data_IF_688001090208
#
_entry.id   IF_688001090208
#
_cell.length_a   1.000
_cell.length_b   1.000
_cell.length_c   1.000
_cell.angle_alpha   90.00
_cell.angle_beta   90.00
_cell.angle_gamma   90.00
#
_symmetry.space_group_name_H-M   'P 1'
#
loop_
_entity.id
_entity.type
_entity.pdbx_description
1 polymer ?
#
# COMPACT_ATOMS: atom_id res chain seq x y z
N UNK A 1 -7.27 -23.69 -20.81
CA UNK A 1 -7.42 -22.98 -22.17
C UNK A 1 -7.99 -22.39 -22.19
N UNK A 2 -9.82 -21.95 -21.75
CA UNK A 2 -10.37 -21.09 -21.67
C UNK A 2 -10.02 -19.51 -20.80
N UNK A 3 -9.55 -20.25 -19.45
CA UNK A 3 -9.30 -19.25 -18.93
C UNK A 3 -7.16 -18.04 -19.03
N UNK A 4 -6.82 -18.65 -19.76
CA UNK A 4 -5.40 -18.64 -20.63
C UNK A 4 -6.18 -17.56 -21.69
N UNK A 5 -6.44 -17.49 -22.32
CA UNK A 5 -7.11 -16.87 -23.34
C UNK A 5 -7.98 -15.22 -22.54
N UNK A 6 -8.31 -16.06 -22.13
CA UNK A 6 -9.34 -14.53 -20.83
C UNK A 6 -8.10 -13.74 -20.11
N UNK A 7 -7.41 -14.25 -19.68
CA UNK A 7 -6.02 -13.61 -18.93
C UNK A 7 -5.43 -12.68 -20.09
N UNK A 8 -4.99 -13.21 -21.28
CA UNK A 8 -4.12 -12.80 -22.31
C UNK A 8 -4.82 -11.35 -22.72
N UNK A 9 -6.03 -11.78 -23.25
CA UNK A 9 -7.07 -10.73 -23.43
C UNK A 9 -7.03 -8.98 -22.60
N UNK A 10 -7.22 -9.80 -21.09
CA UNK A 10 -7.34 -8.83 -20.41
C UNK A 10 -5.65 -7.87 -20.10
N UNK A 11 -4.59 -8.96 -19.75
CA UNK A 11 -3.39 -8.52 -20.16
C UNK A 11 -2.96 -7.16 -21.02
N UNK A 12 -3.25 -7.96 -22.35
CA UNK A 12 -3.03 -7.23 -23.65
C UNK A 12 -4.06 -5.77 -23.15
N UNK A 13 -5.28 -5.34 -23.03
CA UNK A 13 -5.84 -4.40 -22.69
C UNK A 13 -4.73 -3.32 -21.68
N UNK A 14 -4.82 -4.16 -20.71
CA UNK A 14 -4.14 -3.33 -19.50
C UNK A 14 -2.76 -2.68 -19.93
N UNK A 15 -1.84 -3.48 -20.96
CA UNK A 15 -0.10 -3.26 -21.48
C UNK A 15 -0.28 -1.94 -22.23
N UNK A 16 -1.74 -1.63 -22.85
CA UNK A 16 -2.10 -1.24 -24.23
C UNK A 16 -2.29 0.39 -23.36
N UNK A 17 -3.21 0.35 -21.97
CA UNK A 17 -3.61 1.36 -21.29
C UNK A 17 -2.43 2.09 -20.68
N UNK A 18 -1.06 1.40 -20.33
CA UNK A 18 0.06 1.54 -19.34
C UNK A 18 0.60 2.05 -20.69
N UNK A 19 0.88 1.83 -22.05
CA UNK A 19 2.03 2.23 -23.15
C UNK A 19 0.80 3.35 -23.85
N UNK A 20 -0.52 4.31 -23.51
CA UNK A 20 -1.08 5.43 -23.67
C UNK A 20 -1.12 6.16 -22.54
N UNK A 21 -0.83 5.77 -21.25
CA UNK A 21 -0.24 6.67 -20.34
C UNK A 21 1.02 7.11 -20.17
N UNK A 22 2.02 6.65 -20.94
CA UNK A 22 3.47 6.97 -21.10
C UNK A 22 3.07 7.60 -22.47
N UNK A 23 2.52 7.64 -23.54
CA UNK A 23 2.45 8.61 -24.74
C UNK A 23 2.00 9.89 -24.36
N UNK A 24 1.04 10.03 -23.57
CA UNK A 24 -0.07 11.35 -22.73
C UNK A 24 1.27 11.62 -21.75
N UNK A 25 1.54 10.99 -21.19
CA UNK A 25 2.79 11.52 -20.13
C UNK A 25 3.88 12.39 -21.03
N UNK A 26 4.76 11.79 -22.01
CA UNK A 26 5.53 12.12 -23.22
C UNK A 26 5.23 13.33 -23.98
N UNK A 27 3.49 13.50 -24.28
CA UNK A 27 3.06 14.65 -25.03
C UNK A 27 3.39 15.91 -23.86
N UNK A 28 3.00 15.39 -22.59
CA UNK A 28 2.38 16.47 -21.43
C UNK A 28 4.09 17.14 -21.04
N UNK A 29 5.28 16.58 -21.12
CA UNK A 29 6.77 16.87 -21.16
C UNK A 29 6.77 17.24 -22.51
N UNK A 30 6.39 17.25 -23.33
CA UNK A 30 6.44 17.84 -24.88
C UNK A 30 5.91 19.37 -25.08
N UNK A 31 5.15 19.83 -24.23
CA UNK A 31 4.22 20.86 -24.12
C UNK A 31 4.87 21.49 -23.08
N UNK A 32 5.27 21.08 -21.71
CA UNK A 32 6.46 22.09 -20.92
C UNK A 32 7.53 22.28 -21.74
N UNK A 33 8.47 21.86 -22.40
CA UNK A 33 9.22 22.08 -23.20
C UNK A 33 9.14 23.39 -24.13
N UNK A 34 7.85 23.09 -24.78
CA UNK A 34 7.56 24.22 -25.87
C UNK A 34 6.92 25.23 -25.29
N UNK A 35 6.20 25.61 -23.97
CA UNK A 35 6.05 26.48 -23.68
C UNK A 35 7.17 26.98 -23.08
N UNK A 36 8.27 26.67 -22.65
CA UNK A 36 9.58 27.02 -22.24
C UNK A 36 10.35 28.10 -23.41
N UNK A 37 10.26 26.83 -24.29
CA UNK A 37 10.63 28.16 -25.96
C UNK A 37 9.95 28.75 -25.78
N UNK A 38 8.47 29.00 -25.88
CA UNK A 38 7.68 30.26 -26.26
C UNK A 38 8.18 31.35 -24.69
N UNK A 39 8.19 30.85 -23.58
CA UNK A 39 8.80 31.90 -22.86
C UNK A 39 10.25 32.91 -23.27
N UNK A 40 11.18 31.90 -23.45
CA UNK A 40 12.31 32.09 -23.94
C UNK A 40 12.01 33.14 -25.17
N UNK A 41 11.39 32.77 -25.94
CA UNK A 41 11.30 33.81 -27.56
C UNK A 41 10.86 34.88 -27.03
N UNK A 42 10.14 34.89 -26.29
CA UNK A 42 9.31 36.25 -25.75
C UNK A 42 10.03 37.26 -24.84
N UNK A 43 10.97 36.43 -24.07
CA UNK A 43 11.72 37.07 -22.99
C UNK A 43 13.12 37.76 -24.01
N UNK A 44 13.57 37.01 -25.33
CA UNK A 44 14.82 37.18 -26.41
C UNK A 44 13.71 39.03 -27.12
N UNK A 45 12.58 38.97 -27.49
CA UNK A 45 11.60 39.58 -28.02
C UNK A 45 11.79 40.88 -27.18
N UNK A 46 11.00 40.79 -25.76
CA UNK A 46 11.27 42.08 -24.60
C UNK A 46 12.36 42.11 -24.50
N UNK A 47 13.48 41.69 -24.19
CA UNK A 47 14.57 42.48 -24.78
C UNK A 47 15.50 43.08 -25.77
N UNK A 48 14.95 42.51 -27.11
CA UNK A 48 15.53 43.63 -28.13
C UNK A 48 14.60 44.53 -28.04
N UNK A 49 13.82 44.57 -27.57
CA UNK A 49 12.31 45.85 -28.16
C UNK A 49 12.55 46.94 -27.05
N UNK A 50 12.94 46.17 -25.51
CA UNK A 50 12.66 47.51 -24.98
C UNK A 50 12.85 48.92 -24.77
N UNK A 51 14.39 49.39 -25.50
CA UNK A 51 14.32 50.55 -25.99
C UNK A 51 13.29 50.82 -26.39
N UNK A 52 12.40 50.61 -27.62
CA UNK A 52 11.43 51.17 -28.29
C UNK A 52 10.33 51.90 -27.46
N UNK A 53 10.12 51.41 -25.88
CA UNK A 53 8.78 51.71 -25.36
C UNK A 53 9.13 52.87 -24.72
N UNK A 54 8.68 53.90 -24.81
CA UNK A 54 8.96 55.14 -23.90
C UNK A 54 8.31 55.41 -22.81
N UNK A 55 7.33 54.36 -22.41
CA UNK A 55 6.56 54.41 -21.19
C UNK A 55 6.87 53.34 -20.03
N UNK A 56 7.72 53.71 -19.21
CA UNK A 56 8.08 53.62 -18.05
C UNK A 56 7.47 52.35 -17.25
N UNK A 57 6.45 52.64 -17.05
CA UNK A 57 5.20 51.56 -16.75
C UNK A 57 5.29 50.62 -17.89
N UNK A 58 4.79 50.47 -18.79
CA UNK A 58 5.09 49.32 -19.96
C UNK A 58 6.05 48.46 -19.44
N UNK A 59 7.26 49.47 -19.80
CA UNK A 59 8.38 48.52 -19.16
C UNK A 59 8.66 47.78 -18.01
N UNK A 60 7.78 47.96 -16.88
CA UNK A 60 7.92 46.91 -15.98
C UNK A 60 6.47 46.23 -16.16
N UNK A 61 5.35 46.46 -16.96
CA UNK A 61 5.05 45.05 -17.01
C UNK A 61 5.27 44.07 -17.82
N UNK A 62 6.49 44.94 -19.08
CA UNK A 62 6.85 43.73 -19.62
C UNK A 62 7.61 42.97 -19.47
N UNK A 63 8.90 43.59 -18.00
CA UNK A 63 9.78 43.01 -17.18
C UNK A 63 9.16 41.77 -16.56
N UNK A 64 7.77 42.21 -16.11
CA UNK A 64 7.14 41.52 -14.70
C UNK A 64 6.23 40.06 -15.51
N UNK A 65 5.65 40.45 -16.89
CA UNK A 65 5.19 39.87 -18.06
C UNK A 65 6.60 38.11 -18.23
N UNK A 66 7.77 38.66 -18.66
CA UNK A 66 9.26 38.27 -19.25
C UNK A 66 9.34 36.74 -17.70
N UNK A 67 9.21 37.47 -16.71
CA UNK A 67 10.03 36.92 -15.38
C UNK A 67 8.77 35.99 -14.91
N UNK A 68 7.59 36.60 -15.11
CA UNK A 68 5.89 35.57 -14.69
C UNK A 68 6.22 34.57 -15.63
N UNK A 69 6.59 34.53 -17.07
CA UNK A 69 6.63 33.83 -18.12
C UNK A 69 7.36 32.73 -18.12
N UNK A 70 8.72 33.36 -17.78
CA UNK A 70 9.92 32.07 -17.75
C UNK A 70 9.62 31.16 -16.28
N UNK A 71 8.61 32.08 -15.29
CA UNK A 71 8.98 31.37 -14.06
C UNK A 71 7.89 30.19 -13.98
N UNK A 72 6.54 30.64 -14.85
CA UNK A 72 5.62 29.62 -15.09
C UNK A 72 6.07 28.33 -15.59
N UNK A 73 6.90 28.61 -17.02
CA UNK A 73 7.46 27.46 -17.99
C UNK A 73 8.58 26.68 -17.28
N UNK A 74 8.87 27.07 -16.17
CA UNK A 74 9.75 26.18 -15.94
C UNK A 74 9.29 25.32 -14.10
N UNK A 75 8.78 26.16 -13.41
CA UNK A 75 7.95 25.80 -12.25
C UNK A 75 6.58 24.37 -13.13
N UNK A 76 6.17 24.85 -14.17
CA UNK A 76 5.40 23.63 -14.94
C UNK A 76 6.28 22.39 -15.29
N UNK A 77 7.62 22.83 -16.29
CA UNK A 77 8.72 21.69 -16.14
C UNK A 77 8.94 21.06 -14.83
N UNK A 78 9.01 21.89 -14.05
CA UNK A 78 9.67 20.74 -12.91
C UNK A 78 8.51 19.99 -12.21
N UNK A 79 7.18 20.59 -12.06
CA UNK A 79 6.44 19.93 -11.95
C UNK A 79 5.89 18.76 -12.70
N UNK A 80 6.43 18.75 -13.72
CA UNK A 80 6.27 17.70 -15.00
C UNK A 80 7.58 16.06 -14.80
N UNK A 81 8.67 16.96 -14.56
CA UNK A 81 9.81 15.83 -14.51
C UNK A 81 10.19 15.21 -12.75
N UNK A 82 9.69 16.42 -11.73
CA UNK A 82 9.85 15.89 -10.55
C UNK A 82 9.68 14.51 -9.77
N UNK A 83 8.76 13.89 -10.85
CA UNK A 83 8.02 12.57 -10.67
C UNK A 83 9.21 11.44 -11.31
N UNK A 84 10.14 11.76 -12.38
CA UNK A 84 11.23 10.86 -12.99
C UNK A 84 12.02 10.80 -12.08
N UNK A 85 12.32 12.22 -10.96
CA UNK A 85 13.64 11.65 -10.18
C UNK A 85 13.34 11.54 -8.64
N UNK A 86 11.58 11.23 -8.36
CA UNK A 86 10.82 11.28 -6.73
C UNK A 86 11.50 9.73 -6.51
N UNK A 87 12.00 9.27 -5.46
CA UNK A 87 11.50 7.72 -5.16
C UNK A 87 10.11 7.93 -4.12
N UNK A 88 9.41 7.19 -4.54
CA UNK A 88 8.35 7.09 -3.42
C UNK A 88 8.94 6.78 -1.89
N UNK A 89 8.46 7.91 -0.93
CA UNK A 89 9.69 8.09 0.28
C UNK A 89 8.26 6.16 0.41
N UNK A 90 9.06 5.35 1.21
CA UNK A 90 8.67 4.69 1.82
C UNK A 90 7.78 5.37 3.16
N UNK A 91 6.42 5.17 3.09
CA UNK A 91 5.46 5.95 3.95
C UNK A 91 5.53 5.10 5.67
N UNK A 92 6.48 3.83 5.49
CA UNK A 92 6.00 3.21 6.61
C UNK A 92 7.72 3.54 7.68
N UNK A 93 7.87 4.42 8.96
CA UNK A 93 8.52 4.63 9.49
C UNK A 93 8.10 3.38 10.37
N UNK A 94 7.27 2.81 10.22
CA UNK A 94 6.62 2.00 11.33
C UNK A 94 7.07 0.39 11.23
N UNK A 95 8.39 0.15 10.06
CA UNK A 95 8.70 -1.56 9.76
C UNK A 95 9.96 -1.67 10.55
N UNK A 96 10.44 -2.56 11.23
CA UNK A 96 11.49 -3.00 11.93
C UNK A 96 12.36 -3.90 10.77
N UNK A 97 13.66 -3.87 10.27
CA UNK A 97 14.19 -4.61 9.62
C UNK A 97 14.64 -5.73 9.82
N UNK A 98 14.95 -6.98 9.65
CA UNK A 98 15.30 -8.16 10.14
C UNK A 98 16.14 -8.90 9.16
N UNK A 99 17.27 -9.03 10.09
CA UNK A 99 17.83 -10.35 9.25
C UNK A 99 17.95 -11.59 9.42
N UNK A 100 18.65 -12.35 8.32
CA UNK A 100 18.70 -13.82 8.60
C UNK A 100 19.54 -14.13 10.20
N UNK A 101 20.23 -13.39 10.54
CA UNK A 101 21.02 -13.81 11.27
C UNK A 101 19.91 -13.59 12.93
N UNK A 102 19.29 -12.74 12.96
CA UNK A 102 18.51 -11.78 14.07
C UNK A 102 17.37 -13.22 14.04
N UNK A 103 17.10 -13.76 13.01
CA UNK A 103 15.28 -14.56 12.88
C UNK A 103 15.82 -15.64 12.00
N UNK A 104 16.65 -16.86 11.99
CA UNK A 104 17.10 -17.70 11.63
C UNK A 104 15.88 -19.13 11.09
N UNK A 105 14.84 -18.75 12.05
CA UNK A 105 13.61 -19.94 11.43
C UNK A 105 13.22 -19.12 11.03
N UNK A 106 12.58 -17.75 11.07
CA UNK A 106 11.69 -17.19 9.93
C UNK A 106 12.11 -17.57 8.38
N UNK A 107 13.76 -17.03 8.59
CA UNK A 107 14.03 -17.22 7.76
C UNK A 107 14.26 -18.45 6.27
N UNK A 108 14.65 -19.50 7.20
CA UNK A 108 14.07 -20.95 6.79
C UNK A 108 12.90 -21.45 6.36
N UNK A 109 12.04 -20.84 6.89
CA UNK A 109 10.21 -21.09 6.77
C UNK A 109 10.33 -20.22 5.80
N UNK A 110 10.35 -18.09 5.40
CA UNK A 110 10.20 -17.79 3.77
C UNK A 110 11.30 -19.07 2.46
N UNK A 111 12.23 -19.34 3.08
CA UNK A 111 12.92 -19.75 1.63
C UNK A 111 12.43 -21.44 1.94
N UNK A 112 11.75 -22.41 2.39
CA UNK A 112 11.22 -23.22 2.17
C UNK A 112 9.99 -22.90 1.25
N UNK A 113 9.10 -22.08 1.61
CA UNK A 113 8.34 -21.03 0.71
C UNK A 113 8.63 -20.78 -0.60
N UNK A 114 9.39 -20.09 -0.56
CA UNK A 114 10.03 -19.13 -1.84
C UNK A 114 10.56 -20.49 -2.62
N UNK A 115 11.20 -21.44 -2.26
CA UNK A 115 11.29 -22.49 -3.07
C UNK A 115 10.17 -23.49 -3.37
N UNK A 116 9.29 -23.54 -3.02
CA UNK A 116 8.30 -24.21 -3.25
C UNK A 116 7.50 -23.32 -3.88
N UNK A 117 7.36 -22.15 -4.28
CA UNK A 117 6.72 -21.59 -4.84
C UNK A 117 7.69 -21.14 -6.26
N UNK A 118 8.87 -21.57 -6.50
CA UNK A 118 9.43 -20.89 -7.48
C UNK A 118 9.79 -19.36 -7.47
N UNK A 119 9.68 -18.95 -6.28
CA UNK A 119 9.70 -17.20 -6.30
C UNK A 119 11.32 -17.13 -5.83
N UNK A 120 11.66 -16.40 -6.37
CA UNK A 120 13.31 -15.46 -5.65
C UNK A 120 13.09 -14.85 -4.41
N UNK A 121 13.67 -15.70 -3.59
CA UNK A 121 14.16 -14.91 -1.98
C UNK A 121 13.84 -13.69 -2.05
N UNK A 122 12.97 -12.81 -0.94
CA UNK A 122 13.42 -11.05 -0.75
C UNK A 122 14.26 -10.26 -0.49
N UNK A 123 15.03 -9.32 -0.81
CA UNK A 123 16.45 -8.60 -0.68
C UNK A 123 16.01 -8.22 0.67
N UNK A 124 15.17 -7.73 1.16
CA UNK A 124 14.81 -7.26 2.83
C UNK A 124 13.43 -7.69 2.95
N UNK A 125 13.52 -8.18 4.70
CA UNK A 125 12.39 -8.71 5.26
C UNK A 125 12.18 -8.02 6.10
N UNK A 126 10.86 -7.46 6.30
CA UNK A 126 10.45 -6.57 7.49
C UNK A 126 9.38 -7.29 8.14
N UNK A 127 9.50 -6.81 9.51
CA UNK A 127 8.16 -6.70 10.52
C UNK A 127 7.58 -5.45 10.92
N UNK A 128 5.97 -5.67 10.85
CA UNK A 128 5.25 -4.53 11.33
C UNK A 128 3.93 -4.60 12.37
N UNK A 129 3.66 -3.55 13.10
CA UNK A 129 2.89 -4.31 13.52
C UNK A 129 1.42 -4.87 13.22
N UNK A 130 1.23 -4.87 11.62
CA UNK A 130 -0.23 -5.01 10.92
C UNK A 130 -0.59 -6.39 11.08
N UNK A 131 -2.01 -6.65 10.92
CA UNK A 131 -2.01 -7.96 10.54
C UNK A 131 -2.52 -8.36 8.90
N UNK A 132 -0.77 -8.19 8.43
CA UNK A 132 -1.16 -8.20 7.00
C UNK A 132 0.46 -8.80 6.72
N UNK A 133 0.57 -9.49 5.52
CA UNK A 133 1.85 -10.10 4.68
C UNK A 133 1.46 -9.65 3.66
N UNK A 134 2.69 -8.59 2.57
CA UNK A 134 2.56 -8.09 1.58
C UNK A 134 3.83 -8.40 1.07
N UNK A 135 4.49 -8.74 0.05
CA UNK A 135 5.40 -8.50 -0.77
C UNK A 135 5.42 -6.82 -1.68
N UNK A 136 6.64 -6.24 -1.66
CA UNK A 136 6.23 -4.57 -2.15
C UNK A 136 7.59 -4.69 -2.47
N UNK A 137 7.49 -2.98 -3.74
CA UNK A 137 8.96 -2.97 -4.89
C UNK A 137 9.14 -1.61 -3.74
N UNK A 138 10.43 -0.96 -3.64
CA UNK A 138 10.85 0.44 -3.77
C UNK A 138 10.48 0.63 -5.53
N UNK A 139 9.59 1.58 -5.08
CA UNK A 139 8.74 1.72 -6.71
C UNK A 139 9.93 3.52 -6.64
N UNK A 140 10.01 3.26 -8.08
CA UNK A 140 10.16 4.57 -8.83
C UNK A 140 9.64 4.56 -9.84
N UNK A 141 9.50 5.73 -10.67
CA UNK A 141 9.33 6.16 -12.24
C UNK A 141 10.12 5.20 -13.00
N UNK A 142 11.23 4.74 -12.68
CA UNK A 142 12.39 3.87 -13.72
C UNK A 142 11.88 2.67 -13.21
N UNK A 143 11.01 2.19 -11.91
CA UNK A 143 10.71 0.67 -11.81
C UNK A 143 9.61 0.15 -13.09
N UNK A 144 9.21 0.96 -13.82
CA UNK A 144 8.39 0.68 -14.85
C UNK A 144 8.93 0.20 -15.88
N UNK A 145 10.35 0.25 -15.93
CA UNK A 145 10.87 0.02 -17.31
C UNK A 145 12.19 -1.23 -16.76
N UNK A 146 12.39 -0.90 -15.23
CA UNK A 146 13.45 -2.16 -15.29
C UNK A 146 13.08 -2.68 -13.92
N UNK A 147 13.47 -4.36 -13.71
CA UNK A 147 12.81 -5.21 -12.80
C UNK A 147 13.84 -4.57 -11.51
N UNK A 148 12.78 -4.15 -10.57
CA UNK A 148 12.90 -3.95 -9.41
C UNK A 148 12.90 -5.42 -7.96
N UNK A 149 14.04 -5.14 -7.29
CA UNK A 149 14.29 -6.13 -6.40
C UNK A 149 12.72 -6.00 -5.23
N UNK A 150 12.47 -7.30 -4.98
CA UNK A 150 10.91 -7.73 -3.93
C UNK A 150 11.71 -7.78 -2.41
N UNK A 151 10.41 -6.78 -1.94
CA UNK A 151 11.09 -6.84 -0.03
C UNK A 151 9.72 -7.55 0.20
N UNK A 152 9.67 -7.79 1.66
CA UNK A 152 8.41 -8.86 1.82
C UNK A 152 8.09 -8.17 3.14
N UNK A 153 7.36 -8.03 3.43
CA UNK A 153 6.76 -7.20 5.22
C UNK A 153 5.55 -8.30 5.51
N UNK A 154 6.27 -8.45 6.92
CA UNK A 154 4.88 -9.31 7.77
C UNK A 154 4.90 -8.70 8.87
N UNK A 155 3.20 -8.86 8.87
CA UNK A 155 2.74 -8.76 10.11
C UNK A 155 2.74 -9.09 11.67
N UNK A 156 3.38 -8.80 12.40
CA UNK A 156 3.16 -9.23 13.88
C UNK A 156 1.53 -9.31 14.72
N UNK A 157 1.14 -9.19 13.62
CA UNK A 157 -0.88 -9.18 14.00
C UNK A 157 -1.39 -10.57 13.82
N UNK A 158 -0.45 -10.99 12.94
CA UNK A 158 -0.89 -12.33 12.01
C UNK A 158 -0.28 -13.79 13.09
N UNK A 159 0.87 -13.31 13.99
CA UNK A 159 1.21 -14.44 14.56
C UNK A 159 0.74 -14.54 15.89
N UNK A 160 -0.34 -13.73 16.55
CA UNK A 160 -1.64 -13.88 17.08
C UNK A 160 -2.13 -15.07 17.67
N UNK A 161 -2.47 -15.21 16.28
CA UNK A 161 -3.62 -16.58 16.32
C UNK A 161 -3.26 -17.84 15.19
N UNK A 162 -2.25 -17.35 14.22
CA UNK A 162 -2.19 -18.72 13.23
C UNK A 162 -0.98 -18.99 13.83
N UNK A 163 -1.25 -20.68 13.19
CA UNK A 163 0.37 -21.58 13.56
C UNK A 163 1.01 -21.25 11.99
N UNK A 164 2.49 -22.55 12.53
CA UNK A 164 3.57 -21.95 11.81
C UNK A 164 3.42 -22.64 10.14
N UNK A 165 2.09 -23.66 9.70
CA UNK A 165 1.63 -24.14 8.62
C UNK A 165 0.34 -22.91 7.54
N UNK A 166 -0.27 -22.26 8.37
CA UNK A 166 -1.02 -21.46 8.04
C UNK A 166 0.01 -20.05 7.75
N UNK A 167 0.79 -19.77 8.76
CA UNK A 167 1.56 -18.70 7.81
C UNK A 167 2.68 -18.95 6.77
N UNK A 168 3.14 -19.89 6.51
CA UNK A 168 3.58 -20.59 5.52
C UNK A 168 2.73 -20.66 4.76
N UNK A 169 1.44 -20.91 4.31
CA UNK A 169 0.11 -20.54 3.58
C UNK A 169 -0.01 -19.17 3.20
N UNK A 170 -0.06 -18.32 3.98
CA UNK A 170 -0.06 -16.98 3.66
C UNK A 170 1.08 -16.26 2.71
N UNK A 171 2.25 -16.73 3.41
CA UNK A 171 3.24 -17.05 2.40
C UNK A 171 3.80 -17.35 0.85
N UNK A 172 2.94 -18.09 1.17
CA UNK A 172 2.81 -18.65 -0.41
C UNK A 172 1.98 -17.92 -1.30
N UNK A 173 0.68 -17.70 -0.78
CA UNK A 173 -0.35 -17.15 -1.54
C UNK A 173 0.80 -15.63 -2.42
N UNK A 174 1.15 -14.97 -0.70
CA UNK A 174 1.67 -13.58 -1.31
C UNK A 174 3.13 -13.80 -2.28
N UNK A 175 3.75 -14.84 -2.33
CA UNK A 175 4.84 -15.52 -3.23
C UNK A 175 4.34 -15.43 -4.67
N UNK A 176 3.25 -16.64 -4.52
CA UNK A 176 2.05 -16.59 -5.77
C UNK A 176 2.01 -15.72 -6.59
N UNK A 177 1.62 -14.95 -5.82
CA UNK A 177 1.60 -13.47 -6.96
C UNK A 177 2.69 -12.78 -7.45
N UNK A 178 3.59 -13.31 -7.20
CA UNK A 178 5.28 -13.29 -8.20
C UNK A 178 5.63 -14.73 -9.28
N UNK A 179 5.26 -15.90 -9.23
CA UNK A 179 5.60 -16.81 -9.61
C UNK A 179 4.73 -16.84 -10.92
N UNK A 180 3.76 -16.45 -11.27
CA UNK A 180 3.67 -16.78 -12.20
C UNK A 180 4.09 -15.62 -13.40
N UNK A 181 3.36 -16.03 -15.10
CA UNK A 181 3.75 -15.01 -15.96
C UNK A 181 2.72 -14.03 -16.06
N UNK A 182 1.74 -14.36 -15.48
CA UNK A 182 0.51 -12.96 -15.34
C UNK A 182 0.73 -12.09 -14.20
N UNK A 183 1.28 -12.73 -13.55
CA UNK A 183 1.64 -11.76 -12.04
C UNK A 183 3.17 -10.76 -12.49
N UNK A 184 3.66 -10.88 -13.88
CA UNK A 184 4.53 -9.78 -14.07
C UNK A 184 4.01 -8.77 -14.73
N UNK A 185 2.66 -9.17 -15.66
CA UNK A 185 2.12 -7.67 -15.53
C UNK A 185 1.72 -7.23 -14.27
N UNK A 186 0.93 -8.08 -13.60
CA UNK A 186 0.48 -7.20 -12.57
C UNK A 186 1.47 -6.68 -12.17
N UNK A 187 2.83 -6.31 -11.13
CA UNK A 187 3.59 -6.16 -10.53
C UNK A 187 3.85 -5.11 -12.16
N UNK A 188 3.71 -4.82 -13.26
CA UNK A 188 3.91 -3.77 -14.05
C UNK A 188 2.87 -2.85 -13.57
N UNK A 189 1.73 -3.21 -13.36
CA UNK A 189 0.80 -2.50 -13.72
C UNK A 189 0.58 -2.12 -11.84
N UNK A 190 0.65 -2.48 -11.11
CA UNK A 190 0.63 -2.15 -9.62
C UNK A 190 2.48 -0.71 -9.72
N UNK A 191 3.26 -1.19 -10.64
CA UNK A 191 3.84 0.07 -10.56
C UNK A 191 3.83 1.14 -11.05
N UNK A 192 2.48 0.78 -11.75
CA UNK A 192 2.39 2.16 -13.13
C UNK A 192 1.02 2.81 -12.05
N UNK A 193 -0.02 2.18 -11.48
CA UNK A 193 -0.63 2.58 -10.50
C UNK A 193 0.07 3.33 -9.10
N UNK A 194 1.25 3.10 -8.35
CA UNK A 194 2.02 3.34 -7.73
C UNK A 194 2.08 4.86 -8.12
N UNK A 195 2.83 5.30 -9.80
CA UNK A 195 3.61 5.71 -10.13
C UNK A 195 2.12 6.94 -10.53
N UNK A 196 1.10 6.81 -11.45
CA UNK A 196 0.41 7.58 -11.41
C UNK A 196 -0.44 8.09 -10.14
N UNK A 197 -0.68 6.86 -8.93
CA UNK A 197 -1.20 8.09 -7.42
C UNK A 197 -0.50 8.77 -7.23
N UNK A 198 0.68 9.15 -6.93
CA UNK A 198 1.65 10.03 -6.92
C UNK A 198 1.53 11.12 -7.71
N UNK A 199 1.39 11.06 -8.78
CA UNK A 199 1.74 11.99 -9.93
C UNK A 199 0.24 12.66 -9.46
N UNK A 200 -0.92 11.93 -9.35
CA UNK A 200 -2.43 12.79 -9.45
C UNK A 200 -2.61 13.12 -8.32
N UNK A 201 -2.65 12.21 -7.21
CA UNK A 201 -2.98 12.54 -5.70
C UNK A 201 -2.03 13.72 -4.53
N UNK A 202 -1.05 12.90 -4.72
CA UNK A 202 0.10 13.61 -3.94
C UNK A 202 0.40 15.01 -3.67
N UNK A 203 0.31 15.73 -2.65
CA UNK A 203 0.73 17.22 -2.48
C UNK A 203 2.16 17.63 -1.69
N UNK A 204 3.41 17.99 -2.34
CA UNK A 204 4.38 17.88 -1.80
C UNK A 204 4.85 19.58 -1.39
N UNK A 205 6.12 19.55 -1.21
CA UNK A 205 7.00 21.07 -1.39
C UNK A 205 6.67 21.82 -2.57
N UNK A 206 6.83 21.07 -3.69
CA UNK A 206 6.14 22.01 -5.29
C UNK A 206 4.81 23.31 -4.39
N UNK A 207 3.84 22.22 -4.05
CA UNK A 207 2.64 22.66 -4.10
C UNK A 207 2.34 23.77 -3.61
N UNK A 208 3.50 23.80 -1.95
CA UNK A 208 3.66 25.12 -1.32
C UNK A 208 4.12 25.87 -2.00
N UNK A 209 5.48 25.71 -2.61
CA UNK A 209 5.52 27.08 -3.27
C UNK A 209 5.20 27.64 -4.29
N UNK A 210 4.14 26.76 -5.24
CA UNK A 210 3.77 27.37 -6.01
C UNK A 210 2.37 28.00 -4.86
N UNK A 211 1.74 27.81 -4.10
CA UNK A 211 1.06 28.77 -3.29
C UNK A 211 1.54 29.97 -2.61
N UNK A 212 2.73 29.88 -2.01
CA UNK A 212 3.35 31.06 -2.13
C UNK A 212 3.35 32.12 -3.34
N UNK A 213 3.79 31.19 -4.26
CA UNK A 213 4.12 32.34 -5.76
C UNK A 213 2.59 33.37 -5.85
N UNK A 214 1.64 32.37 -5.69
CA UNK A 214 -0.07 32.98 -5.63
C UNK A 214 -0.06 34.07 -5.25
N UNK A 215 0.49 34.07 -3.76
CA UNK A 215 0.47 35.01 -2.54
C UNK A 215 0.88 35.80 -2.70
N UNK A 216 2.31 36.22 -3.80
CA UNK A 216 3.50 37.53 -4.02
C UNK A 216 2.08 38.71 -3.94
N UNK A 217 2.97 39.48 -3.18
CA UNK A 217 2.39 41.45 -3.69
C UNK A 217 1.91 41.79 -5.05
N UNK A 218 3.48 41.33 -5.53
CA UNK A 218 2.96 41.90 -6.99
C UNK A 218 1.95 41.11 -7.68
N UNK A 219 1.12 41.33 -8.03
CA UNK A 219 -0.21 41.29 -8.70
C UNK A 219 -0.32 40.64 -10.05
N UNK A 220 1.34 41.32 -10.70
CA UNK A 220 1.15 40.50 -12.58
C UNK A 220 2.25 38.97 -12.08
N UNK A 221 3.01 38.89 -11.42
CA UNK A 221 3.60 37.87 -10.65
C UNK A 221 2.69 36.76 -10.13
N UNK A 222 1.95 37.48 -9.03
CA UNK A 222 0.40 36.16 -8.84
C UNK A 222 0.27 35.64 -9.57
N UNK A 223 -0.50 36.50 -10.54
CA UNK A 223 -1.24 35.97 -12.22
C UNK A 223 -0.33 34.88 -12.69
N UNK A 224 0.49 34.60 -12.70
CA UNK A 224 1.54 33.69 -13.58
C UNK A 224 1.64 32.51 -12.52
N UNK A 225 1.49 32.35 -11.24
CA UNK A 225 1.86 31.60 -9.87
C UNK A 225 -0.32 30.80 -10.25
N UNK A 226 -0.59 31.40 -10.16
CA UNK A 226 -2.21 31.00 -10.30
C UNK A 226 -2.66 30.52 -11.71
N UNK A 227 -1.70 30.64 -12.82
CA UNK A 227 -1.54 30.06 -14.11
C UNK A 227 -1.12 28.87 -13.59
N UNK A 228 -0.02 28.79 -13.01
CA UNK A 228 1.35 27.50 -13.27
C UNK A 228 0.15 26.53 -12.09
N UNK A 229 -0.49 27.02 -10.85
CA UNK A 229 -1.52 26.28 -10.17
C UNK A 229 -2.64 25.40 -10.90
N UNK A 230 -3.27 26.20 -12.03
CA UNK A 230 -4.41 26.03 -12.96
C UNK A 230 -4.35 25.14 -13.99
N UNK A 231 -3.08 25.22 -14.50
CA UNK A 231 -2.89 23.87 -15.60
C UNK A 231 -1.86 22.84 -14.47
N UNK A 232 -1.31 22.69 -13.49
CA UNK A 232 -1.27 21.95 -12.76
C UNK A 232 -2.43 20.78 -12.46
N UNK A 233 -3.18 21.96 -11.97
CA UNK A 233 -4.48 21.29 -12.01
C UNK A 233 -5.20 20.26 -12.76
N UNK A 234 -4.91 20.92 -14.06
CA UNK A 234 -5.77 20.29 -15.56
C UNK A 234 -5.20 19.17 -15.61
N UNK A 235 -3.52 19.25 -15.16
CA UNK A 235 -2.67 17.90 -15.56
C UNK A 235 -3.31 16.55 -14.36
N UNK A 236 -2.98 17.18 -13.62
CA UNK A 236 -3.71 16.67 -12.67
C UNK A 236 -4.87 15.48 -12.45
N UNK A 237 -5.67 16.05 -13.34
CA UNK A 237 -6.79 15.92 -13.35
C UNK A 237 -6.66 15.21 -14.47
N UNK A 238 -6.31 15.28 -15.64
CA UNK A 238 -6.29 14.31 -16.81
C UNK A 238 -5.31 13.13 -16.47
N UNK A 239 -4.41 13.17 -15.12
CA UNK A 239 -3.45 11.65 -14.50
C UNK A 239 -4.37 10.84 -14.17
N UNK A 240 -5.33 11.83 -13.39
CA UNK A 240 -6.95 10.98 -12.74
C UNK A 240 -7.62 10.24 -13.19
N UNK A 241 -7.67 10.61 -14.41
CA UNK A 241 -8.92 10.27 -15.49
C UNK A 241 -7.82 8.52 -16.06
N UNK A 242 -6.69 8.91 -16.02
CA UNK A 242 -5.79 8.01 -16.60
C UNK A 242 -5.41 6.68 -15.75
N UNK A 243 -5.57 7.32 -14.06
CA UNK A 243 -5.76 6.22 -13.22
C UNK A 243 -6.86 5.30 -13.18
N UNK A 244 -7.95 5.91 -12.96
CA UNK A 244 -9.48 5.41 -13.27
C UNK A 244 -9.55 4.32 -14.49
N UNK A 245 -8.76 4.92 -15.79
CA UNK A 245 -8.83 3.86 -17.00
C UNK A 245 -8.36 2.56 -16.67
N UNK A 246 -6.55 2.71 -16.19
CA UNK A 246 -6.05 1.93 -15.86
C UNK A 246 -6.58 0.69 -14.82
N UNK A 247 -6.97 1.14 -13.89
CA UNK A 247 -7.36 0.50 -12.70
C UNK A 247 -8.85 -0.14 -13.03
N UNK A 248 -9.90 0.19 -13.85
CA UNK A 248 -10.76 -0.64 -14.41
C UNK A 248 -10.70 -1.90 -14.77
N UNK A 249 -9.57 -1.69 -15.91
CA UNK A 249 -8.82 -3.43 -16.38
C UNK A 249 -7.85 -3.92 -15.66
N UNK A 250 -7.71 -3.45 -14.02
CA UNK A 250 -6.76 -3.92 -13.61
C UNK A 250 -7.24 -4.77 -11.97
N UNK A 251 -8.32 -4.30 -11.91
CA UNK A 251 -9.26 -4.87 -11.07
C UNK A 251 -9.90 -6.33 -11.36
N UNK A 252 -10.89 -6.75 -12.45
CA UNK A 252 -10.57 -7.74 -13.21
C UNK A 252 -9.67 -8.70 -13.31
N UNK A 253 -7.66 -8.20 -13.58
CA UNK A 253 -7.51 -9.41 -13.47
C UNK A 253 -6.57 -9.09 -11.93
N UNK A 254 -6.95 -7.94 -11.19
CA UNK A 254 -6.59 -8.79 -9.90
C UNK A 254 -6.91 -9.47 -9.25
N UNK A 255 -8.61 -9.64 -9.40
CA UNK A 255 -9.67 -10.74 -8.67
C UNK A 255 -9.08 -11.50 -9.42
N UNK A 256 -8.79 -12.47 -10.58
CA UNK A 256 -8.29 -13.69 -11.29
C UNK A 256 -7.02 -13.78 -10.64
N UNK A 257 -6.11 -13.08 -10.58
CA UNK A 257 -4.85 -12.84 -9.89
C UNK A 257 -4.52 -13.81 -8.39
N UNK A 258 -5.48 -12.94 -8.01
CA UNK A 258 -5.75 -13.84 -6.09
C UNK A 258 -6.28 -15.20 -6.29
N UNK A 259 -7.09 -15.65 -6.58
CA UNK A 259 -7.83 -17.26 -6.84
C UNK A 259 -6.51 -17.74 -7.29
N UNK A 260 -5.47 -17.32 -8.44
CA UNK A 260 -4.17 -17.76 -8.92
C UNK A 260 -3.47 -18.29 -7.59
N UNK A 261 -3.39 -17.00 -6.85
CA UNK A 261 -2.27 -16.79 -5.73
C UNK A 261 -2.75 -18.00 -4.33
N UNK A 262 -3.96 -18.18 -4.39
CA UNK A 262 -4.74 -18.91 -3.98
C UNK A 262 -4.90 -20.58 -4.24
N UNK A 263 -4.73 -20.39 -5.05
CA UNK A 263 -4.55 -22.33 -5.62
C UNK A 263 -2.78 -22.68 -5.50
N UNK A 264 -2.16 -21.80 -5.32
CA UNK A 264 -0.26 -21.56 -5.43
C UNK A 264 -0.34 -21.77 -3.63
N UNK A 265 -1.08 -21.29 -3.06
CA UNK A 265 -0.64 -21.24 -1.03
C UNK A 265 -1.80 -22.79 -1.14
N UNK A 266 -2.76 -23.22 -1.59
CA UNK A 266 -3.79 -24.44 -1.45
C UNK A 266 -2.25 -25.75 -1.89
N UNK A 267 -2.01 -25.36 -3.19
CA UNK A 267 -1.15 -26.67 -3.61
C UNK A 267 0.16 -26.73 -2.34
N UNK A 268 0.45 -25.93 -1.56
CA UNK A 268 1.90 -26.09 -0.72
C UNK A 268 1.60 -26.50 0.60
N UNK A 269 0.37 -25.98 1.26
CA UNK A 269 -0.19 -25.88 2.81
C UNK A 269 -1.61 -26.83 2.62
N UNK A 270 -2.25 -26.91 1.64
CA UNK A 270 -3.30 -27.64 1.24
C UNK A 270 -4.65 -26.73 1.28
N UNK A 271 -5.80 -26.85 1.16
CA UNK A 271 -7.14 -26.12 0.92
C UNK A 271 -7.56 -26.03 2.60
N UNK A 272 -7.87 -26.85 3.47
CA UNK A 272 -8.23 -26.85 4.50
C UNK A 272 -7.24 -25.49 5.65
N UNK A 273 -5.90 -26.23 5.62
CA UNK A 273 -5.15 -24.96 6.18
C UNK A 273 -5.27 -23.48 5.55
N UNK A 274 -5.11 -23.36 4.36
CA UNK A 274 -5.16 -22.10 3.77
C UNK A 274 -6.70 -21.31 3.62
N UNK A 275 -7.73 -21.93 3.74
CA UNK A 275 -8.97 -21.59 4.19
C UNK A 275 -9.04 -20.95 5.63
N UNK A 276 -8.36 -22.15 6.83
CA UNK A 276 -7.94 -21.75 8.02
C UNK A 276 -7.64 -20.11 7.90
N UNK A 277 -6.42 -20.09 7.45
CA UNK A 277 -5.46 -18.95 7.81
C UNK A 277 -6.03 -18.25 7.55
N UNK A 278 -7.40 -17.60 6.17
CA UNK A 278 -7.90 -16.68 5.33
C UNK A 278 -9.18 -16.21 6.30
N UNK A 279 -9.43 -16.99 7.01
CA UNK A 279 -10.78 -17.20 7.93
C UNK A 279 -10.16 -16.04 9.41
N UNK A 280 -8.60 -16.62 9.44
CA UNK A 280 -7.99 -16.26 10.50
C UNK A 280 -7.37 -14.56 10.61
N UNK A 281 -7.16 -14.46 9.46
CA UNK A 281 -6.53 -13.01 8.93
C UNK A 281 -7.92 -11.81 8.54
N UNK A 282 -9.35 -12.08 8.65
CA UNK A 282 -10.53 -11.58 8.71
C UNK A 282 -10.67 -10.98 10.26
N UNK A 283 -10.84 -12.72 10.89
CA UNK A 283 -11.57 -12.11 12.43
C UNK A 283 -9.89 -10.95 12.66
N UNK A 284 -8.70 -11.56 12.49
CA UNK A 284 -7.48 -10.74 13.52
C UNK A 284 -7.43 -9.30 13.54
N UNK A 285 -7.72 -8.87 11.47
CA UNK A 285 -7.54 -7.62 11.53
C UNK A 285 -8.87 -7.03 12.01
N UNK A 286 -10.25 -7.38 12.48
CA UNK A 286 -11.15 -6.90 12.92
C UNK A 286 -10.66 -6.82 14.58
N UNK A 287 -10.18 -7.46 15.05
CA UNK A 287 -9.82 -7.42 16.28
C UNK A 287 -8.73 -6.84 16.73
N UNK A 288 -7.90 -6.22 15.86
CA UNK A 288 -6.27 -5.57 15.60
C UNK A 288 -7.00 -4.28 15.82
N UNK A 289 -7.83 -4.01 15.26
CA UNK A 289 -8.37 -2.29 14.82
C UNK A 289 -8.88 -2.10 16.41
N UNK A 290 -10.38 -2.89 17.06
CA UNK A 290 -10.70 -3.32 18.49
C UNK A 290 -9.55 -2.61 19.38
N UNK A 291 -8.21 -3.42 19.18
CA UNK A 291 -7.54 -3.34 20.10
C UNK A 291 -6.65 -1.68 20.06
N UNK A 292 -6.29 -1.21 18.85
CA UNK A 292 -6.03 -0.49 18.39
C UNK A 292 -7.02 0.57 18.93
N UNK A 293 -8.10 1.05 18.72
CA UNK A 293 -9.15 2.09 19.14
C UNK A 293 -9.00 1.76 21.00
N UNK A 294 -8.79 0.59 21.21
CA UNK A 294 -8.74 0.55 23.24
C UNK A 294 -7.31 0.95 23.48
N UNK A 295 -6.34 1.02 22.67
CA UNK A 295 -4.33 1.84 23.09
C UNK A 295 -5.31 3.25 22.68
N UNK A 296 -5.54 3.53 22.38
CA UNK A 296 -5.80 5.07 21.53
C UNK A 296 -6.41 5.51 23.12
N UNK A 297 -7.71 5.03 23.27
CA UNK A 297 -8.56 5.68 24.64
C UNK A 297 -7.86 5.04 25.71
N UNK A 298 -6.70 4.94 26.11
CA UNK A 298 -6.20 4.20 27.13
C UNK A 298 -5.23 5.26 27.43
N UNK A 299 -4.82 5.78 25.99
CA UNK A 299 -3.27 6.63 25.82
C UNK A 299 -3.70 7.91 26.11
N UNK A 300 -4.97 8.30 25.78
CA UNK A 300 -5.65 9.33 26.38
C UNK A 300 -5.79 9.48 28.07
N UNK A 301 -6.08 8.26 29.05
CA UNK A 301 -6.27 8.08 30.17
C UNK A 301 -4.80 8.28 30.51
N UNK A 302 -3.61 8.46 30.06
CA UNK A 302 -2.40 8.06 30.66
C UNK A 302 -1.86 6.78 30.39
N UNK A 303 -2.09 6.03 30.33
CA UNK A 303 -2.15 4.82 30.40
C UNK A 303 -1.42 3.91 28.94
N UNK A 304 -0.53 2.70 29.24
CA UNK A 304 0.06 2.28 28.34
C UNK A 304 0.04 0.59 28.41
N UNK A 305 0.30 -0.06 27.94
CA UNK A 305 0.49 -1.78 27.96
C UNK A 305 2.00 -2.28 27.82
N UNK A 306 1.86 -3.15 28.61
CA UNK A 306 3.50 -3.64 28.28
C UNK A 306 3.26 -4.44 26.83
N UNK A 307 2.38 -5.05 26.80
CA UNK A 307 2.75 -6.12 25.27
C UNK A 307 1.11 -6.02 24.24
N UNK A 308 1.43 -5.17 23.12
CA UNK A 308 -0.06 -5.09 22.27
C UNK A 308 -0.59 -6.35 21.77
N UNK A 309 0.61 -7.37 21.14
CA UNK A 309 -0.07 -8.43 21.05
C UNK A 309 -0.36 -9.53 21.57
N UNK A 310 -0.15 -9.14 23.15
CA UNK A 310 -1.23 -10.46 24.44
C UNK A 310 -2.18 -9.44 24.25
N UNK A 311 -2.48 -8.19 24.33
CA UNK A 311 -3.78 -7.50 24.72
C UNK A 311 -4.37 -8.29 23.12
N UNK A 312 -3.97 -7.98 22.08
CA UNK A 312 -4.85 -8.32 20.64
C UNK A 312 -5.24 -9.79 20.82
N UNK A 313 -4.28 -11.43 21.73
CA UNK A 313 -5.03 -12.24 21.86
C UNK A 313 -6.04 -12.22 22.79
N UNK A 314 -5.61 -11.48 23.73
CA UNK A 314 -7.11 -11.35 24.97
C UNK A 314 -8.29 -11.44 24.05
N UNK A 315 -8.49 -9.99 23.43
CA UNK A 315 -9.63 -9.51 22.97
C UNK A 315 -9.68 -10.13 21.22
N UNK A 316 -9.32 -10.87 20.76
CA UNK A 316 -9.14 -12.15 19.78
C UNK A 316 -10.24 -13.43 20.27
N UNK A 317 -9.61 -14.00 21.63
CA UNK A 317 -9.93 -14.80 22.48
C UNK A 317 -11.68 -14.58 22.74
N UNK A 318 -11.64 -13.44 23.21
CA UNK A 318 -12.92 -12.61 23.84
C UNK A 318 -13.79 -12.81 22.96
N UNK A 319 -13.81 -12.26 21.72
CA UNK A 319 -14.45 -11.32 21.05
C UNK A 319 -15.09 -13.24 20.05
N UNK A 320 -13.79 -13.95 19.87
CA UNK A 320 -14.52 -15.14 19.03
C UNK A 320 -14.69 -16.32 20.00
N UNK A 321 -14.70 -16.25 21.38
CA UNK A 321 -15.80 -17.12 22.77
C UNK A 321 -16.79 -16.42 22.45
N UNK A 322 -17.00 -15.45 22.54
CA UNK A 322 -18.74 -14.69 22.82
C UNK A 322 -19.46 -14.79 21.34
N UNK A 323 -18.86 -14.87 19.98
CA UNK A 323 -19.41 -14.92 18.87
C UNK A 323 -19.78 -16.84 18.50
N UNK A 324 -18.74 -17.40 19.56
CA UNK A 324 -18.98 -18.75 18.55
C UNK A 324 -17.89 -19.41 17.69
N UNK A 325 -17.26 -18.16 17.65
CA UNK A 325 -16.08 -18.19 16.34
C UNK A 325 -14.90 -19.36 16.78
N UNK A 326 -14.77 -20.49 15.88
CA UNK A 326 -14.15 -21.22 16.33
C UNK A 326 -12.35 -21.14 15.71
N UNK A 327 -11.26 -20.68 16.01
CA UNK A 327 -10.62 -20.11 15.88
C UNK A 327 -8.98 -21.32 15.92
N UNK A 328 -9.64 -22.35 16.84
CA UNK A 328 -8.42 -23.53 17.64
C UNK A 328 -8.27 -24.24 15.75
N UNK A 329 -7.17 -24.64 15.43
CA UNK A 329 -6.76 -25.09 14.31
C UNK A 329 -7.65 -27.11 14.54
N UNK A 330 -7.83 -27.14 15.62
CA UNK A 330 -7.98 -28.48 15.58
C UNK A 330 -10.13 -28.74 15.56
N UNK A 331 -10.32 -27.93 15.63
CA UNK A 331 -11.74 -27.62 15.66
C UNK A 331 -12.89 -27.15 13.96
N UNK A 332 -11.58 -26.68 13.52
CA UNK A 332 -12.05 -25.90 12.03
C UNK A 332 -11.63 -27.31 10.99
N UNK A 333 -10.49 -28.42 11.39
CA UNK A 333 -10.75 -29.61 10.21
C UNK A 333 -11.69 -30.59 10.12
N UNK A 334 -12.39 -30.84 11.38
CA UNK A 334 -13.99 -31.71 11.67
C UNK A 334 -15.46 -31.33 11.53
N UNK A 335 -15.82 -29.81 11.22
CA UNK A 335 -16.64 -29.49 10.98
C UNK A 335 -16.89 -28.53 9.51
N UNK A 336 -17.97 -28.66 9.29
CA UNK A 336 -18.73 -27.51 8.06
C UNK A 336 -18.96 -26.09 9.00
N UNK A 337 -18.18 -24.88 9.00
CA UNK A 337 -18.58 -24.18 9.79
C UNK A 337 -19.67 -23.79 9.22
N UNK A 338 -20.48 -23.58 9.75
CA UNK A 338 -22.40 -23.03 9.50
C UNK A 338 -21.48 -21.22 9.26
N UNK A 339 -21.86 -21.19 7.86
CA UNK A 339 -21.91 -19.61 6.88
C UNK A 339 -22.67 -18.53 7.94
N UNK A 340 -22.45 -18.54 9.53
CA UNK A 340 -23.20 -17.52 11.11
C UNK A 340 -22.14 -16.36 10.84
N UNK A 341 -21.77 -15.88 9.77
CA UNK A 341 -21.73 -14.51 10.46
C UNK A 341 -22.93 -14.22 9.66
N UNK A 342 -23.83 -13.24 10.63
CA UNK A 342 -25.03 -12.76 9.88
C UNK A 342 -24.94 -12.55 8.14
N UNK A 343 -25.60 -13.19 7.62
CA UNK A 343 -25.77 -12.64 5.97
C UNK A 343 -26.37 -11.33 5.83
N UNK A 344 -26.88 -10.58 6.91
CA UNK A 344 -27.10 -9.55 7.12
C UNK A 344 -26.81 -7.95 6.51
N UNK A 345 -25.67 -8.06 5.73
CA UNK A 345 -25.37 -7.01 4.87
C UNK A 345 -25.06 -7.96 3.63
N UNK A 346 -25.78 -7.10 2.47
CA UNK A 346 -25.81 -7.32 1.26
C UNK A 346 -24.50 -6.92 1.42
N UNK A 347 -23.00 -7.87 1.20
CA UNK A 347 -21.74 -7.46 0.48
C UNK A 347 -21.78 -7.12 -1.14
N UNK A 348 -22.12 -5.86 -0.95
CA UNK A 348 -22.16 -5.17 -2.41
C UNK A 348 -20.84 -5.40 -2.48
N UNK A 349 -20.04 -6.23 -3.62
CA UNK A 349 -18.84 -6.51 -4.28
C UNK A 349 -18.53 -4.93 -5.09
N UNK A 350 -17.84 -4.29 -4.59
CA UNK A 350 -17.62 -3.02 -5.29
C UNK A 350 -16.53 -3.30 -6.55
N UNK A 351 -16.69 -2.80 -7.27
CA UNK A 351 -16.47 -3.05 -8.93
C UNK A 351 -14.86 -2.52 -8.24
N UNK A 352 -14.67 -1.34 -7.19
CA UNK A 352 -13.26 -1.02 -7.06
C UNK A 352 -12.57 -1.85 -6.30
N UNK A 353 -13.00 -2.98 -5.41
CA UNK A 353 -12.53 -3.94 -4.58
C UNK A 353 -11.29 -4.84 -5.00
N UNK A 354 -10.10 -4.57 -4.84
CA UNK A 354 -8.86 -5.27 -4.88
C UNK A 354 -9.18 -6.49 -4.68
N UNK A 355 -9.44 -7.30 -3.87
CA UNK A 355 -9.18 -8.29 -3.62
C UNK A 355 -11.03 -9.08 -3.64
N UNK A 356 -11.40 -10.45 -3.97
CA UNK A 356 -12.56 -11.05 -4.05
C UNK A 356 -12.93 -10.83 -2.24
N UNK A 357 -14.45 -11.30 -2.25
CA UNK A 357 -14.74 -11.42 -0.65
C UNK A 357 -13.84 -12.84 -0.18
N UNK A 358 -13.95 -12.99 1.20
CA UNK A 358 -13.48 -14.73 1.71
C UNK A 358 -14.54 -15.33 1.02
N UNK A 359 -15.91 -15.15 1.40
CA UNK A 359 -16.79 -16.63 0.77
C UNK A 359 -16.42 -16.71 -0.74
N UNK A 360 -16.28 -15.62 -1.43
CA UNK A 360 -16.19 -15.79 -2.97
C UNK A 360 -14.43 -16.78 -3.18
N UNK A 361 -13.22 -16.02 -2.33
CA UNK A 361 -12.30 -16.68 -1.97
C UNK A 361 -12.43 -18.08 -1.64
N UNK A 362 -12.81 -18.64 -0.84
CA UNK A 362 -12.98 -19.88 -0.06
C UNK A 362 -13.97 -20.84 -1.20
N UNK A 363 -14.95 -20.35 -2.09
CA UNK A 363 -15.74 -21.09 -2.78
C UNK A 363 -15.10 -21.68 -4.00
N UNK A 364 -13.97 -20.46 -4.57
CA UNK A 364 -12.54 -21.04 -5.41
C UNK A 364 -11.66 -21.47 -5.20
N UNK A 365 -11.16 -21.93 -3.99
CA UNK A 365 -10.48 -22.65 -3.76
C UNK A 365 -10.18 -24.01 -4.56
N UNK A 366 -9.40 -24.49 -4.86
CA UNK A 366 -8.79 -26.17 -5.71
C UNK A 366 -9.63 -27.24 -5.18
N UNK A 367 -10.41 -28.42 -5.51
CA UNK A 367 -10.55 -29.66 -5.11
C UNK A 367 -9.29 -30.36 -5.00
N UNK A 368 -8.62 -30.62 -3.57
CA UNK A 368 -7.39 -30.93 -3.86
C UNK A 368 -7.86 -32.82 -3.49
N UNK A 369 -6.88 -33.32 -4.43
CA UNK A 369 -7.30 -34.72 -4.76
C UNK A 369 -5.19 -35.04 -4.63
N UNK A 370 -4.85 -35.14 -3.04
CA UNK A 370 -3.70 -35.62 -2.66
C UNK A 370 -3.23 -35.91 -1.24
N UNK A 371 -2.25 -36.27 -0.65
CA UNK A 371 -1.68 -36.17 0.31
C UNK A 371 -0.83 -34.72 0.55
N UNK A 372 -1.08 -33.64 1.19
CA UNK A 372 -0.58 -33.03 2.01
C UNK A 372 0.90 -33.09 3.06
N UNK A 373 2.07 -33.21 2.98
CA UNK A 373 2.67 -32.73 3.51
C UNK A 373 2.39 -32.12 5.17
N UNK A 374 3.03 -32.90 6.33
CA UNK A 374 2.73 -33.00 7.65
C UNK A 374 2.46 -31.65 8.30
N UNK A 375 1.41 -31.19 8.92
CA UNK A 375 0.99 -30.05 8.90
C UNK A 375 1.62 -29.20 10.20
N UNK A 376 2.52 -28.05 10.35
CA UNK A 376 3.16 -27.47 11.73
C UNK A 376 2.03 -27.38 12.23
N UNK A 377 1.46 -27.70 13.22
CA UNK A 377 0.26 -26.65 14.28
C UNK A 377 1.36 -25.75 15.39
N UNK A 378 2.32 -25.87 15.16
CA UNK A 378 2.99 -25.00 16.66
C UNK A 378 3.00 -23.69 16.54
N UNK A 379 2.80 -22.99 17.39
CA UNK A 379 2.55 -21.58 16.89
C UNK A 379 3.60 -20.62 16.02
N UNK A 380 2.62 -20.18 15.53
CA UNK A 380 3.87 -19.13 14.45
C UNK A 380 5.06 -17.76 15.41
N UNK A 381 4.80 -17.87 16.29
CA UNK A 381 5.57 -17.25 17.09
C UNK A 381 6.77 -17.88 17.69
N UNK A 382 6.57 -19.43 17.47
CA UNK A 382 8.12 -19.33 17.07
C UNK A 382 9.26 -19.44 16.32
N UNK A 383 8.44 -18.88 15.25
CA UNK A 383 9.62 -18.54 14.11
C UNK A 383 10.07 -17.26 14.56
N UNK A 384 10.24 -16.44 15.43
CA UNK A 384 10.16 -15.00 15.98
C UNK A 384 10.79 -15.25 17.28
N UNK A 385 12.01 -14.55 17.88
CA UNK A 385 12.48 -13.77 19.31
C UNK A 385 11.69 -12.95 19.95
N UNK A 386 11.25 -13.58 20.71
CA UNK A 386 10.40 -12.85 21.94
C UNK A 386 10.48 -11.15 22.05
N UNK A 387 11.74 -10.67 22.05
CA UNK A 387 12.32 -9.34 21.91
C UNK A 387 11.43 -8.77 20.70
N UNK A 388 10.81 -9.19 19.49
CA UNK A 388 10.35 -8.32 18.37
C UNK A 388 8.84 -7.95 19.14
N UNK A 389 8.26 -8.48 20.05
CA UNK A 389 7.08 -8.49 20.36
C UNK A 389 7.08 -6.99 21.21
N UNK A 390 7.93 -6.51 22.22
CA UNK A 390 8.79 -5.66 22.79
C UNK A 390 8.79 -4.34 21.46
N UNK A 391 9.52 -4.79 20.84
CA UNK A 391 10.35 -3.31 20.22
C UNK A 391 9.02 -3.22 18.87
N UNK A 392 8.43 -3.85 18.61
CA UNK A 392 6.99 -3.56 17.43
C UNK A 392 6.03 -3.28 18.53
N UNK A 393 5.53 -3.25 19.36
CA UNK A 393 4.85 -2.79 20.66
C UNK A 393 5.45 -1.80 20.70
N UNK A 394 6.07 -0.75 21.32
CA UNK A 394 7.04 0.38 21.41
C UNK A 394 6.89 1.20 20.07
N UNK A 395 6.82 0.75 19.03
CA UNK A 395 6.69 1.68 17.57
C UNK A 395 4.76 2.23 17.56
N UNK A 396 3.95 1.33 17.62
CA UNK A 396 2.83 1.22 17.91
C UNK A 396 2.60 1.95 18.71
N UNK A 397 3.24 2.32 19.84
CA UNK A 397 2.46 2.76 21.50
C UNK A 397 3.12 4.67 20.78
N UNK A 398 4.76 4.58 20.34
CA UNK A 398 4.74 6.25 20.36
C UNK A 398 3.98 6.60 19.20
N UNK A 399 3.62 5.59 17.79
CA UNK A 399 2.45 6.98 17.09
C UNK A 399 1.40 6.65 17.77
N UNK A 400 0.34 5.73 18.56
CA UNK A 400 -0.35 6.53 19.67
C UNK A 400 -0.41 7.47 20.17
N UNK A 401 0.84 7.42 20.91
CA UNK A 401 1.05 8.65 22.05
C UNK A 401 1.58 9.99 21.21
N UNK A 402 2.20 10.08 19.88
CA UNK A 402 2.01 10.92 19.15
C UNK A 402 0.60 11.24 18.55
N UNK A 403 -0.12 10.72 17.65
CA UNK A 403 -1.64 10.93 17.30
C UNK A 403 -2.49 11.55 18.79
N UNK A 404 -2.24 11.00 19.98
CA UNK A 404 -3.29 11.75 20.89
C UNK A 404 -2.51 13.04 21.38
N UNK A 405 -1.47 13.16 21.21
CA UNK A 405 -0.40 14.36 21.87
C UNK A 405 -0.33 13.81 23.05
N UNK A 406 -0.33 12.55 23.62
CA UNK A 406 0.14 12.35 24.90
C UNK A 406 1.39 12.34 25.12
N UNK A 407 2.27 12.90 25.93
CA UNK A 407 3.77 12.26 26.21
C UNK A 407 3.64 11.09 26.86
N UNK A 408 4.49 10.69 25.74
CA UNK A 408 4.92 8.78 26.43
C UNK A 408 5.91 8.70 27.97
N UNK A 409 6.46 9.77 28.56
CA UNK A 409 7.46 10.01 29.51
C UNK A 409 6.10 9.74 30.54
N UNK A 410 4.76 10.56 30.35
CA UNK A 410 3.96 10.61 31.45
C UNK A 410 2.90 9.03 31.44
N UNK A 411 2.59 8.28 30.64
CA UNK A 411 2.14 7.22 30.79
C UNK A 411 2.58 6.11 31.78
N UNK A 412 1.67 5.83 32.37
CA UNK A 412 1.50 4.63 33.37
C UNK A 412 1.29 2.87 32.90
N UNK A 413 2.71 1.95 33.31
CA UNK A 413 1.91 0.89 32.09
C UNK A 413 0.88 -0.14 32.85
N UNK A 414 0.43 -0.32 32.13
CA UNK A 414 -0.48 -1.16 32.60
C UNK A 414 -0.36 -2.88 32.33
N UNK A 415 -0.92 -3.93 32.69
CA UNK A 415 -0.06 -5.30 32.40
C UNK A 415 -0.88 -5.57 31.10
N UNK A 416 -2.40 -5.24 31.09
CA UNK A 416 -2.87 -5.52 29.71
C UNK A 416 -4.43 -4.64 30.13
N UNK A 417 -4.84 -4.39 28.52
CA UNK A 417 -6.12 -3.49 28.32
C UNK A 417 -7.49 -4.68 29.05
N UNK A 418 -7.33 -5.93 29.90
CA UNK A 418 -8.77 -6.00 30.46
C UNK A 418 -8.58 -5.78 31.69
N UNK A 419 -7.57 -5.38 32.63
CA UNK A 419 -7.85 -4.62 33.81
C UNK A 419 -8.20 -3.42 33.74
N UNK A 420 -8.31 -3.01 32.81
CA UNK A 420 -9.01 -1.05 33.24
C UNK A 420 -10.20 -1.05 33.03
N UNK A 421 -10.89 -1.68 31.44
CA UNK A 421 -12.29 -1.08 31.27
C UNK A 421 -13.42 -2.52 31.65
N UNK A 422 -13.32 -2.81 32.28
CA UNK A 422 -14.49 -3.68 32.66
C UNK A 422 -16.03 -2.51 32.72
N UNK A 423 -15.59 -1.46 32.37
CA UNK A 423 -17.58 -0.59 31.85
C UNK A 423 -17.09 -0.12 30.20
N UNK A 424 -16.48 0.09 29.51
CA UNK A 424 -16.47 0.61 28.36
C UNK A 424 -15.82 -0.37 26.96
N UNK A 425 -15.49 -1.08 27.18
CA UNK A 425 -15.28 -2.04 25.66
C UNK A 425 -15.93 -3.20 24.98
N UNK A 426 -17.08 -3.49 26.30
CA UNK A 426 -17.82 -4.22 26.00
C UNK A 426 -19.87 -3.93 26.12
#
# INVERSE_FOLDING_TARGET
>A
MESEDVIRKHSISVLFRIALFILVYIGLIALGVFLLWIAYRFAVWGFLHFTAISSFRLILILIGAMIGGIGFSVMFGIYLVKFIFSKTQNINANRRLVTEAECPALFNAIREVASATQCPMPKKVYLSPDVNACVFYDTSFWSIFFPVKKNLEIGLGLFTSTNTSELKGILAHEFGHFSQKSMKIGSSVYITNTVLYNLAFQEDKWDQWVDKWCMLPVQLLAVFGMLTRRFTNLVRKILQNMYKVVNRSYFRLSRQMEYDADAIACSYVGNQVFASALRKIEVLGTTFEITRNGLTDLSEEKKKVSNIFESHQIITDFITYKNQIPLRSQSLMNKDIPSQYPESRIVVENVWDTHPSLSSRISHLPIQSGEISENDLSSSWTLLPDKYKEEISQIIEAQIAENTQTPEDEMKIISNIHRTSNKRLF
#
